data_IF_787293876744
#
_entry.id   IF_787293876744
#
_cell.length_a   1.000
_cell.length_b   1.000
_cell.length_c   1.000
_cell.angle_alpha   90.00
_cell.angle_beta   90.00
_cell.angle_gamma   90.00
#
_symmetry.space_group_name_H-M   'P 1'
#
loop_
_entity.id
_entity.type
_entity.pdbx_description
1 polymer ?
#
# COMPACT_ATOMS: atom_id res chain seq x y z
N UNK A 1 25.91 -0.10 -8.02
CA UNK A 1 25.80 -1.19 -9.58
C UNK A 1 25.66 -0.32 -10.83
N UNK A 2 26.75 -0.80 -12.04
CA UNK A 2 25.73 -0.01 -13.02
C UNK A 2 24.74 -1.13 -13.81
N UNK A 3 23.69 -0.74 -12.84
CA UNK A 3 22.65 -1.67 -13.65
C UNK A 3 20.97 -1.19 -14.10
N UNK A 4 20.73 -0.96 -14.81
CA UNK A 4 19.49 -0.20 -16.29
C UNK A 4 18.15 -0.57 -15.45
N UNK A 5 17.70 0.12 -14.93
CA UNK A 5 16.43 -0.29 -14.40
C UNK A 5 16.44 -1.59 -13.40
N UNK A 6 17.32 -2.14 -12.92
CA UNK A 6 17.61 -3.27 -11.95
C UNK A 6 17.48 -4.66 -12.97
N UNK A 7 17.90 -4.14 -14.64
CA UNK A 7 18.19 -5.26 -15.21
C UNK A 7 19.43 -5.66 -14.68
N UNK A 8 19.70 -7.07 -14.83
CA UNK A 8 20.94 -7.66 -14.41
C UNK A 8 21.65 -8.49 -15.32
N UNK A 9 22.16 -7.71 -16.24
CA UNK A 9 23.18 -8.14 -16.59
C UNK A 9 24.76 -7.92 -16.21
N UNK A 10 25.10 -8.36 -15.81
CA UNK A 10 26.93 -8.64 -14.93
C UNK A 10 27.23 -6.73 -14.75
N UNK A 11 26.48 -6.84 -13.14
CA UNK A 11 26.74 -4.75 -13.24
C UNK A 11 28.09 -4.23 -13.61
N UNK A 12 29.12 -5.20 -14.43
CA UNK A 12 29.92 -4.38 -14.93
C UNK A 12 31.04 -3.40 -14.07
N UNK A 13 31.24 -3.99 -12.50
CA UNK A 13 31.43 -2.76 -11.63
C UNK A 13 32.87 -3.04 -12.12
N UNK A 14 33.54 -4.27 -11.78
CA UNK A 14 34.96 -3.96 -11.89
C UNK A 14 35.75 -4.17 -13.12
N UNK A 15 34.54 -3.61 -14.30
CA UNK A 15 35.43 -3.11 -15.41
C UNK A 15 35.36 -1.42 -15.38
N UNK A 16 34.44 -0.85 -14.88
CA UNK A 16 34.53 0.61 -14.58
C UNK A 16 35.38 1.22 -13.58
N UNK A 17 35.32 0.05 -12.46
CA UNK A 17 36.77 0.29 -11.79
C UNK A 17 37.92 0.58 -12.08
N UNK A 18 37.84 -0.20 -13.12
CA UNK A 18 38.98 -0.39 -13.50
C UNK A 18 39.95 0.76 -14.90
N UNK A 19 38.63 1.18 -15.57
CA UNK A 19 38.47 2.27 -16.46
C UNK A 19 38.48 3.74 -15.45
N UNK A 20 37.79 3.82 -14.22
CA UNK A 20 38.27 5.13 -13.78
C UNK A 20 39.89 4.99 -13.14
N UNK A 21 40.38 3.97 -12.81
CA UNK A 21 41.84 4.12 -12.39
C UNK A 21 42.73 4.14 -14.12
N UNK A 22 42.57 3.80 -14.88
CA UNK A 22 42.89 4.43 -16.17
C UNK A 22 42.76 5.90 -16.39
N UNK A 23 41.34 6.32 -16.52
CA UNK A 23 41.38 8.17 -16.43
C UNK A 23 42.55 8.70 -15.38
N UNK A 24 42.50 8.28 -14.25
CA UNK A 24 43.49 8.95 -13.02
C UNK A 24 44.86 8.41 -13.82
N UNK A 25 45.53 7.71 -14.23
CA UNK A 25 47.13 7.36 -14.59
C UNK A 25 46.95 8.02 -16.20
N UNK A 26 46.05 8.66 -16.88
CA UNK A 26 46.24 9.28 -17.64
C UNK A 26 46.13 8.12 -19.17
N UNK A 27 45.77 7.10 -19.05
CA UNK A 27 45.83 6.02 -20.26
C UNK A 27 44.54 6.27 -20.62
N UNK A 28 43.49 6.62 -20.33
CA UNK A 28 41.92 7.11 -20.98
C UNK A 28 41.46 8.25 -20.51
N UNK A 29 40.70 8.66 -21.50
CA UNK A 29 40.20 9.60 -21.66
C UNK A 29 38.70 9.63 -20.99
N UNK A 30 37.83 10.79 -20.90
CA UNK A 30 36.38 10.33 -19.90
C UNK A 30 35.40 10.72 -21.36
N UNK A 31 36.06 11.37 -22.41
CA UNK A 31 35.25 11.34 -23.58
C UNK A 31 35.20 9.78 -24.11
N UNK A 32 36.28 8.99 -24.10
CA UNK A 32 36.49 6.87 -24.17
C UNK A 32 35.48 5.88 -23.09
N UNK A 33 35.50 6.96 -21.91
CA UNK A 33 34.49 6.27 -21.27
C UNK A 33 33.02 6.76 -21.64
N UNK A 34 32.95 7.54 -21.94
CA UNK A 34 31.69 7.97 -22.04
C UNK A 34 30.89 7.20 -23.08
N UNK A 35 31.51 7.05 -24.51
CA UNK A 35 31.66 6.18 -25.18
C UNK A 35 31.21 5.00 -25.46
N UNK A 36 31.99 4.20 -24.48
CA UNK A 36 31.74 2.60 -24.40
C UNK A 36 30.34 2.34 -23.13
N UNK A 37 30.18 3.55 -22.26
CA UNK A 37 28.97 3.40 -21.75
C UNK A 37 27.70 3.76 -22.54
N UNK A 38 28.08 4.32 -23.49
CA UNK A 38 26.52 5.14 -24.03
C UNK A 38 26.53 3.18 -25.53
N UNK A 39 28.04 2.96 -25.78
CA UNK A 39 27.72 1.84 -26.42
C UNK A 39 27.13 0.47 -25.57
N UNK A 40 27.92 0.53 -24.70
CA UNK A 40 27.29 -0.88 -23.83
C UNK A 40 25.92 -0.72 -23.28
N UNK A 41 25.06 0.78 -22.83
CA UNK A 41 24.16 0.77 -22.42
C UNK A 41 22.80 0.32 -23.85
N UNK A 42 23.04 1.25 -24.79
CA UNK A 42 22.44 0.94 -26.64
C UNK A 42 22.66 -0.41 -26.90
N UNK A 43 23.45 -1.12 -26.44
CA UNK A 43 23.41 -2.66 -27.12
C UNK A 43 22.38 -3.40 -26.22
N UNK A 44 22.27 -3.05 -24.62
CA UNK A 44 21.25 -3.93 -24.20
C UNK A 44 19.79 -3.22 -23.60
N UNK A 45 19.58 -1.98 -24.46
CA UNK A 45 18.14 -1.50 -24.47
C UNK A 45 17.62 -2.27 -24.57
N UNK A 46 16.99 -2.85 -25.96
CA UNK A 46 16.20 -3.16 -26.04
C UNK A 46 15.50 -4.33 -24.92
N UNK A 47 16.62 -5.02 -24.32
CA UNK A 47 16.18 -6.11 -23.75
C UNK A 47 16.42 -5.40 -22.61
N UNK A 48 16.52 -4.70 -22.26
CA UNK A 48 15.88 -3.81 -21.04
C UNK A 48 14.83 -3.16 -20.65
N UNK A 49 14.42 -3.05 -22.04
CA UNK A 49 12.56 -2.58 -22.61
C UNK A 49 11.94 -3.78 -22.48
N UNK A 50 12.21 -4.62 -22.92
CA UNK A 50 11.40 -5.99 -22.98
C UNK A 50 11.48 -6.63 -20.99
N UNK A 51 12.48 -6.66 -20.69
CA UNK A 51 12.37 -7.01 -19.34
C UNK A 51 11.25 -5.54 -18.45
N UNK A 52 11.65 -4.72 -18.38
CA UNK A 52 10.63 -3.38 -17.79
C UNK A 52 9.12 -3.78 -18.56
N UNK A 53 8.61 -4.17 -19.56
CA UNK A 53 7.39 -4.66 -19.56
C UNK A 53 7.09 -5.85 -19.57
N UNK A 54 7.55 -6.92 -19.21
CA UNK A 54 7.49 -8.19 -18.64
C UNK A 54 7.54 -7.99 -17.29
N UNK A 55 8.30 -7.16 -16.37
CA UNK A 55 8.23 -6.92 -15.29
C UNK A 55 6.42 -6.00 -14.64
N UNK A 56 6.43 -5.30 -15.54
CA UNK A 56 4.90 -4.14 -16.05
C UNK A 56 4.07 -5.33 -15.77
N UNK A 57 3.96 -6.20 -17.03
CA UNK A 57 3.13 -7.38 -16.99
C UNK A 57 2.53 -8.07 -15.19
N UNK A 58 3.52 -8.57 -14.75
CA UNK A 58 3.57 -9.40 -13.52
C UNK A 58 3.12 -8.52 -12.53
N UNK A 59 3.06 -6.95 -12.74
CA UNK A 59 2.58 -5.99 -11.64
C UNK A 59 1.22 -5.95 -11.79
N UNK A 60 0.45 -6.13 -12.82
CA UNK A 60 -0.77 -5.72 -13.15
C UNK A 60 -1.21 -7.29 -13.29
N UNK A 61 -0.87 -8.47 -13.08
CA UNK A 61 -1.49 -9.50 -12.95
C UNK A 61 -1.48 -9.86 -11.62
N UNK A 62 -0.13 -9.54 -10.50
CA UNK A 62 -0.77 -9.14 -9.57
C UNK A 62 -1.58 -8.16 -8.77
N UNK A 63 -2.09 -6.93 -9.36
CA UNK A 63 -3.34 -6.28 -9.38
C UNK A 63 -2.84 -4.92 -8.21
N UNK A 64 -1.39 -4.87 -8.97
CA UNK A 64 -0.76 -3.55 -7.82
C UNK A 64 -0.64 -2.26 -9.16
N UNK A 65 -0.49 -3.07 -10.57
CA UNK A 65 0.09 -2.39 -11.64
C UNK A 65 1.36 -1.01 -11.32
N UNK A 66 0.84 0.05 -12.24
CA UNK A 66 2.33 1.16 -11.84
C UNK A 66 2.81 1.23 -10.34
N UNK A 67 1.60 1.32 -9.45
CA UNK A 67 1.62 1.35 -8.03
C UNK A 67 2.94 1.00 -7.23
N UNK A 68 3.18 -0.49 -7.49
CA UNK A 68 4.35 -1.33 -7.13
C UNK A 68 5.73 -1.18 -8.01
N UNK A 69 5.51 -0.33 -9.16
CA UNK A 69 6.77 0.16 -9.27
C UNK A 69 7.60 0.58 -8.21
N UNK A 70 8.84 0.00 -7.94
CA UNK A 70 10.22 1.03 -6.62
C UNK A 70 10.46 2.13 -7.70
N UNK A 71 10.61 2.29 -8.71
CA UNK A 71 10.33 3.70 -9.68
C UNK A 71 10.10 4.69 -10.11
N UNK A 72 8.54 4.30 -9.82
CA UNK A 72 7.37 5.19 -9.45
C UNK A 72 7.24 6.94 -9.09
N UNK A 73 7.87 6.67 -7.51
CA UNK A 73 8.40 7.91 -7.06
C UNK A 73 9.79 8.77 -7.60
N UNK A 74 10.41 8.16 -8.31
CA UNK A 74 11.38 9.10 -8.56
C UNK A 74 11.13 9.43 -10.32
N UNK A 75 10.56 8.51 -11.30
CA UNK A 75 9.63 8.88 -12.19
C UNK A 75 9.00 10.07 -12.01
N UNK A 76 8.08 10.19 -11.23
CA UNK A 76 7.08 11.22 -10.95
C UNK A 76 7.88 12.61 -10.42
N UNK A 77 9.32 12.44 -9.95
CA UNK A 77 9.62 13.62 -9.48
C UNK A 77 10.38 14.13 -10.58
N UNK A 78 11.09 13.06 -11.14
CA UNK A 78 11.85 14.37 -13.03
C UNK A 78 10.76 14.49 -13.86
N UNK A 79 9.56 13.83 -13.75
CA UNK A 79 8.16 14.46 -14.86
C UNK A 79 7.83 16.09 -14.05
N UNK A 80 7.91 16.02 -12.41
CA UNK A 80 7.59 17.00 -12.05
C UNK A 80 8.93 18.11 -12.03
N UNK A 81 9.97 17.82 -12.13
CA UNK A 81 11.14 19.11 -12.31
C UNK A 81 10.95 18.85 -14.11
N UNK A 82 10.90 18.43 -14.16
CA UNK A 82 10.70 18.42 -16.25
C UNK A 82 10.25 19.92 -16.51
N UNK A 83 8.48 19.67 -15.63
CA UNK A 83 7.68 20.91 -15.73
C UNK A 83 8.01 22.23 -14.89
N UNK A 84 9.08 22.01 -14.36
CA UNK A 84 9.50 23.26 -13.22
C UNK A 84 10.40 23.91 -13.85
N UNK A 85 10.80 23.00 -14.99
CA UNK A 85 12.32 23.86 -16.47
C UNK A 85 11.06 24.43 -17.18
N UNK A 86 9.98 24.06 -17.48
CA UNK A 86 9.31 24.41 -18.93
C UNK A 86 8.74 25.47 -17.86
N UNK A 87 7.96 25.27 -16.95
CA UNK A 87 7.49 26.86 -15.88
C UNK A 87 8.17 27.60 -15.39
N UNK A 88 9.66 27.95 -15.44
CA UNK A 88 10.86 28.54 -14.67
C UNK A 88 10.30 28.49 -13.06
N UNK A 89 9.25 27.40 -12.69
CA UNK A 89 9.29 27.57 -11.20
C UNK A 89 9.36 26.58 -10.65
N UNK A 90 9.98 26.04 -9.88
CA UNK A 90 10.29 25.01 -8.53
C UNK A 90 9.17 24.66 -7.77
N UNK A 91 8.47 23.95 -7.63
CA UNK A 91 7.15 23.82 -6.68
C UNK A 91 7.28 22.27 -5.99
N UNK A 92 8.26 21.43 -6.25
CA UNK A 92 8.10 20.55 -5.75
C UNK A 92 10.43 20.01 -5.29
N UNK A 93 10.87 19.94 -4.14
CA UNK A 93 11.87 19.64 -4.05
C UNK A 93 11.86 17.94 -4.22
N UNK A 94 13.37 16.88 -4.57
CA UNK A 94 13.55 15.99 -3.88
C UNK A 94 13.51 15.64 -2.79
N UNK A 95 13.72 16.68 -1.58
CA UNK A 95 13.90 16.53 -0.34
C UNK A 95 12.45 15.51 -0.03
N UNK A 96 11.36 16.13 -0.49
CA UNK A 96 9.84 15.86 -0.17
C UNK A 96 9.40 14.28 -0.61
N UNK A 97 10.48 13.93 -1.65
CA UNK A 97 9.92 12.41 -2.07
C UNK A 97 10.87 11.31 -1.28
N UNK A 98 12.07 11.54 -0.42
CA UNK A 98 12.52 10.62 0.26
C UNK A 98 12.66 11.07 1.64
N UNK A 99 12.09 12.31 2.50
CA UNK A 99 11.83 12.34 4.30
C UNK A 99 10.63 11.40 4.53
N UNK A 100 10.69 10.72 5.56
CA UNK A 100 9.41 10.10 7.01
C UNK A 100 8.67 11.57 7.08
N UNK A 101 8.94 12.94 6.94
CA UNK A 101 7.81 13.78 7.59
C UNK A 101 6.20 13.56 7.56
N UNK A 102 5.82 14.02 7.72
CA UNK A 102 3.97 14.57 8.05
C UNK A 102 3.68 15.39 6.77
N UNK A 103 4.60 15.76 6.26
CA UNK A 103 4.44 16.36 4.39
C UNK A 103 4.93 15.38 3.32
N UNK A 104 5.69 14.27 3.34
CA UNK A 104 6.11 13.50 2.65
C UNK A 104 4.91 13.31 1.55
N UNK A 105 5.80 13.39 0.29
CA UNK A 105 4.99 13.10 -1.26
C UNK A 105 4.41 11.31 -0.81
N UNK A 106 2.91 10.94 -1.36
CA UNK A 106 2.59 9.82 -1.12
C UNK A 106 1.70 9.99 -3.11
N UNK A 107 1.50 8.83 -3.53
CA UNK A 107 1.46 8.52 -4.85
C UNK A 107 -0.42 8.21 -4.31
N UNK A 108 -0.88 9.51 -5.34
CA UNK A 108 -2.77 9.54 -5.09
C UNK A 108 -2.68 8.68 -6.49
N UNK A 109 -4.03 8.09 -6.51
CA UNK A 109 -4.97 7.98 -7.21
C UNK A 109 -6.15 8.49 -7.79
N UNK A 110 -5.84 9.16 -9.26
CA UNK A 110 -7.01 10.01 -9.81
C UNK A 110 -8.14 9.48 -9.32
N UNK A 111 -8.48 8.15 -10.08
CA UNK A 111 -9.51 7.66 -10.25
C UNK A 111 -9.18 6.30 -9.18
N UNK A 112 -10.03 6.46 -7.59
CA UNK A 112 -9.80 5.50 -6.44
C UNK A 112 -9.72 3.88 -7.17
N UNK A 113 -8.73 3.62 -5.91
CA UNK A 113 -8.98 1.96 -6.18
C UNK A 113 -9.82 1.10 -5.90
N UNK A 114 -10.98 2.01 -4.87
CA UNK A 114 -12.32 1.43 -4.60
C UNK A 114 -13.54 2.68 -4.94
N UNK A 115 -13.87 3.11 -6.36
CA UNK A 115 -15.02 3.90 -6.36
C UNK A 115 -16.27 4.11 -6.41
N UNK A 116 -16.32 4.52 -4.93
CA UNK A 116 -17.80 4.16 -4.10
C UNK A 116 -18.89 4.95 -4.30
N UNK A 117 -18.13 6.36 -4.88
CA UNK A 117 -18.64 7.72 -4.95
C UNK A 117 -20.03 7.56 -6.25
N UNK A 118 -20.93 8.37 -6.22
CA UNK A 118 -21.76 8.09 -7.35
C UNK A 118 -21.21 8.32 -8.31
N UNK A 119 -20.36 9.49 -8.62
CA UNK A 119 -19.60 9.99 -9.87
C UNK A 119 -18.76 9.49 -10.04
N UNK A 120 -17.55 8.24 -9.69
CA UNK A 120 -16.93 7.31 -9.96
C UNK A 120 -17.55 6.32 -9.99
N UNK A 121 -18.74 5.73 -9.72
CA UNK A 121 -19.65 4.62 -10.35
C UNK A 121 -19.98 5.09 -11.47
N UNK A 122 -20.88 6.39 -11.84
CA UNK A 122 -21.47 6.67 -12.91
C UNK A 122 -20.53 6.92 -13.94
N UNK A 123 -19.61 7.94 -13.73
CA UNK A 123 -18.52 7.95 -15.36
C UNK A 123 -17.73 6.56 -15.25
N UNK A 124 -17.43 4.98 -14.77
CA UNK A 124 -17.13 4.47 -14.75
C UNK A 124 -18.51 3.05 -15.22
N UNK A 125 -19.39 3.35 -15.55
CA UNK A 125 -20.62 2.69 -15.66
C UNK A 125 -20.64 1.42 -16.88
N UNK A 126 -19.57 1.85 -18.09
CA UNK A 126 -19.49 1.16 -18.78
C UNK A 126 -18.45 0.18 -18.79
N UNK A 127 -17.38 0.22 -17.62
CA UNK A 127 -16.01 -0.70 -17.32
C UNK A 127 -16.74 -1.46 -16.38
N UNK A 128 -16.29 -3.49 -16.46
CA UNK A 128 -15.94 -4.13 -15.47
C UNK A 128 -15.20 -3.39 -14.43
N UNK A 129 -15.12 -4.41 -13.55
CA UNK A 129 -14.47 -4.33 -12.32
C UNK A 129 -13.40 -4.29 -12.63
N UNK A 130 -13.13 -5.27 -13.20
CA UNK A 130 -11.30 -5.82 -13.78
C UNK A 130 -10.74 -4.59 -14.82
N UNK A 131 -11.55 -4.15 -15.28
CA UNK A 131 -11.17 -2.97 -16.27
C UNK A 131 -11.17 -1.81 -15.47
N UNK A 132 -11.94 -1.40 -14.63
CA UNK A 132 -11.44 -0.12 -13.59
C UNK A 132 -9.89 -0.69 -12.43
N UNK A 133 -9.58 -1.68 -12.11
CA UNK A 133 -8.55 -2.30 -11.33
C UNK A 133 -7.45 -1.85 -12.44
N UNK A 134 -7.37 -2.24 -13.81
CA UNK A 134 -6.57 -1.85 -14.62
C UNK A 134 -6.50 -0.36 -14.79
N UNK A 135 -7.65 0.51 -15.25
CA UNK A 135 -7.54 1.36 -15.25
C UNK A 135 -6.83 2.41 -13.89
N UNK A 136 -7.35 1.79 -12.78
CA UNK A 136 -6.77 2.52 -11.38
C UNK A 136 -5.32 2.34 -11.43
N UNK A 137 -4.98 1.37 -11.55
CA UNK A 137 -3.38 0.66 -11.72
C UNK A 137 -2.68 1.51 -12.78
N UNK A 138 -2.62 2.17 -13.80
CA UNK A 138 -2.51 2.88 -15.30
C UNK A 138 -1.24 3.76 -14.75
N UNK A 139 -0.53 4.14 -15.56
CA UNK A 139 0.52 5.17 -15.09
C UNK A 139 -0.24 6.72 -15.13
N UNK A 140 -1.31 7.14 -16.12
CA UNK A 140 -1.96 7.52 -16.39
C UNK A 140 -2.95 8.08 -15.11
N UNK A 141 -3.09 7.25 -14.49
CA UNK A 141 -4.50 7.77 -13.22
C UNK A 141 -3.06 8.11 -11.55
N UNK A 142 -1.82 7.88 -11.97
CA UNK A 142 -0.85 7.97 -10.62
C UNK A 142 -0.42 9.75 -10.60
N UNK A 143 -0.53 10.04 -9.19
CA UNK A 143 -0.21 11.80 -9.16
C UNK A 143 0.82 12.09 -8.25
N UNK A 144 1.74 12.68 -8.16
CA UNK A 144 2.86 13.07 -6.39
C UNK A 144 1.47 13.78 -5.94
N UNK A 145 1.20 13.59 -4.70
CA UNK A 145 0.26 14.59 -3.89
C UNK A 145 1.20 14.33 -2.60
N UNK A 146 1.07 15.53 -1.79
CA UNK A 146 1.42 15.62 -0.38
C UNK A 146 0.33 14.53 0.46
N UNK A 147 0.94 14.26 1.61
CA UNK A 147 0.66 12.67 2.31
C UNK A 147 -0.96 13.56 3.04
N UNK A 148 -0.58 14.67 3.68
CA UNK A 148 -2.08 15.39 3.90
C UNK A 148 -3.48 15.82 3.51
N UNK A 149 -2.80 16.08 1.62
CA UNK A 149 -3.72 16.55 1.31
C UNK A 149 -4.32 14.96 0.61
N UNK A 150 -3.37 14.20 0.48
CA UNK A 150 -3.99 12.94 -0.19
C UNK A 150 -5.18 12.25 0.76
N UNK A 151 -4.57 12.17 2.37
CA UNK A 151 -5.56 12.09 3.18
C UNK A 151 -6.63 12.64 3.19
N UNK A 152 -6.57 13.92 2.44
CA UNK A 152 -7.87 14.99 2.65
C UNK A 152 -8.87 14.14 1.55
N UNK A 153 -8.64 13.92 0.88
CA UNK A 153 -9.49 14.09 -1.03
C UNK A 153 -9.75 12.51 -0.69
N UNK A 154 -9.30 11.35 -0.17
CA UNK A 154 -9.66 10.72 -0.31
C UNK A 154 -10.92 9.59 -1.29
N UNK A 155 -11.94 9.33 -1.50
CA UNK A 155 -12.84 9.12 -2.54
C UNK A 155 -13.89 9.75 -3.20
N UNK A 156 -13.45 11.47 -2.90
CA UNK A 156 -14.12 12.64 -3.22
C UNK A 156 -14.48 12.09 -5.02
N UNK A 157 -15.50 13.26 -5.29
CA UNK A 157 -15.54 13.39 -6.97
C UNK A 157 -14.42 14.09 -7.67
N UNK A 158 -14.09 13.66 -8.98
CA UNK A 158 -12.86 14.51 -9.32
C UNK A 158 -12.96 16.27 -9.44
N UNK A 159 -14.63 16.54 -9.34
CA UNK A 159 -14.60 17.72 -9.73
C UNK A 159 -14.53 18.25 -8.01
N UNK A 160 -14.69 17.31 -7.17
CA UNK A 160 -14.03 18.17 -5.36
C UNK A 160 -12.80 17.86 -5.71
N UNK A 161 -11.88 16.71 -5.63
CA UNK A 161 -11.07 16.47 -6.12
C UNK A 161 -9.80 18.10 -6.79
N UNK A 162 -10.65 18.16 -8.02
CA UNK A 162 -9.89 19.57 -8.51
C UNK A 162 -10.00 21.01 -8.04
N UNK A 163 -11.16 21.34 -7.57
CA UNK A 163 -11.57 22.59 -6.74
C UNK A 163 -12.48 22.44 -5.72
N UNK A 164 -12.04 21.87 -4.27
CA UNK A 164 -13.33 21.58 -3.13
C UNK A 164 -14.20 22.62 -2.94
N UNK A 165 -15.03 22.12 -2.61
CA UNK A 165 -16.08 23.15 -2.40
C UNK A 165 -15.76 23.76 -1.23
N UNK A 166 -15.14 23.22 -0.59
CA UNK A 166 -14.69 23.35 1.03
C UNK A 166 -13.94 24.63 1.43
N UNK A 167 -14.36 25.23 1.87
CA UNK A 167 -13.64 26.74 2.40
C UNK A 167 -11.87 26.41 3.01
N UNK A 168 -10.98 26.77 2.50
CA UNK A 168 -9.95 26.72 3.07
C UNK A 168 -9.09 25.01 2.78
N UNK A 169 -10.29 24.03 1.70
CA UNK A 169 -9.37 22.86 1.49
C UNK A 169 -8.91 22.89 0.40
N UNK A 170 -7.79 22.51 0.07
CA UNK A 170 -6.71 22.76 -1.60
C UNK A 170 -7.21 21.48 -2.12
N UNK A 171 -7.28 21.71 -3.29
CA UNK A 171 -7.33 20.71 -4.48
C UNK A 171 -6.48 21.15 -5.41
N UNK A 172 -6.31 20.25 -6.51
CA UNK A 172 -5.37 20.10 -7.59
C UNK A 172 -5.69 21.44 -8.29
N UNK A 173 -5.95 22.48 -8.49
CA UNK A 173 -6.16 23.73 -8.86
C UNK A 173 -4.88 24.63 -8.03
N UNK A 174 -4.27 24.51 -6.94
CA UNK A 174 -3.34 24.84 -5.85
C UNK A 174 -2.45 24.59 -6.53
N UNK A 175 -1.90 23.40 -6.88
CA UNK A 175 -1.20 22.10 -7.15
C UNK A 175 -0.16 22.50 -6.81
N UNK A 176 0.81 21.03 -7.25
CA UNK A 176 2.04 20.74 -7.77
C UNK A 176 1.92 21.08 -9.86
N UNK A 177 2.64 21.27 -10.42
CA UNK A 177 2.73 21.74 -11.52
C UNK A 177 1.83 20.44 -12.39
N UNK A 178 2.04 19.42 -11.86
CA UNK A 178 1.59 17.69 -12.26
C UNK A 178 -0.06 17.80 -11.95
N UNK A 179 -0.37 18.05 -10.62
CA UNK A 179 -1.71 18.28 -10.31
C UNK A 179 -2.93 19.66 -11.41
N UNK A 180 -1.91 20.92 -11.16
CA UNK A 180 -2.23 21.58 -12.28
C UNK A 180 -2.59 21.50 -13.39
N UNK A 181 -1.54 20.55 -14.02
CA UNK A 181 -2.05 19.86 -15.55
C UNK A 181 -3.26 18.69 -15.43
N UNK A 182 -2.97 18.15 -14.17
CA UNK A 182 -4.62 17.13 -14.29
C UNK A 182 -5.85 18.08 -13.78
N UNK A 183 -5.85 19.32 -13.10
CA UNK A 183 -6.72 20.30 -12.79
C UNK A 183 -7.48 20.89 -14.17
N UNK A 184 -6.53 20.76 -15.04
CA UNK A 184 -7.29 21.33 -16.58
C UNK A 184 -8.67 20.44 -17.22
N UNK A 185 -8.39 19.75 -16.74
CA UNK A 185 -9.68 18.36 -17.34
C UNK A 185 -10.91 18.94 -16.62
N UNK A 186 -11.79 18.82 -16.70
CA UNK A 186 -13.40 18.95 -16.02
C UNK A 186 -13.51 18.09 -15.58
N UNK A 187 -13.03 16.60 -16.41
CA UNK A 187 -14.15 15.24 -15.81
C UNK A 187 -12.62 14.46 -16.00
N UNK A 188 -12.45 13.36 -14.96
CA UNK A 188 -11.59 12.67 -15.23
C UNK A 188 -12.12 10.77 -15.57
N UNK A 189 -11.81 10.84 -17.35
CA UNK A 189 -12.24 9.35 -17.77
C UNK A 189 -11.18 8.47 -18.45
N UNK A 190 -12.01 7.27 -19.09
CA UNK A 190 -10.75 6.31 -19.34
C UNK A 190 -9.64 7.03 -19.93
N UNK A 191 -10.49 7.66 -21.00
CA UNK A 191 -9.50 8.31 -21.87
C UNK A 191 -8.15 9.68 -21.65
N UNK A 192 -9.01 10.16 -20.53
CA UNK A 192 -8.12 11.45 -19.78
C UNK A 192 -6.77 9.85 -19.16
N UNK A 193 -7.10 8.59 -18.79
CA UNK A 193 -6.16 7.95 -18.08
C UNK A 193 -4.70 7.56 -19.08
N UNK A 194 -5.41 7.35 -20.50
CA UNK A 194 -4.97 6.57 -21.49
C UNK A 194 -3.73 7.76 -21.77
N UNK A 195 -4.43 9.26 -22.38
CA UNK A 195 -3.78 9.89 -22.97
C UNK A 195 -2.60 10.54 -22.33
N UNK A 196 -3.33 10.85 -20.66
CA UNK A 196 -2.04 11.29 -19.97
C UNK A 196 -0.81 10.17 -19.80
N UNK A 197 -1.31 8.42 -19.73
CA UNK A 197 -0.13 7.44 -19.58
C UNK A 197 0.75 7.77 -20.68
N UNK A 198 0.10 7.91 -21.92
CA UNK A 198 1.05 7.86 -23.53
C UNK A 198 1.65 9.36 -23.27
N UNK A 199 1.30 10.31 -22.68
CA UNK A 199 2.44 11.84 -22.34
C UNK A 199 3.10 11.44 -21.22
N UNK A 200 2.72 10.87 -20.48
CA UNK A 200 3.67 10.22 -19.48
C UNK A 200 5.00 9.34 -19.69
N UNK A 201 4.62 8.01 -21.12
CA UNK A 201 5.61 7.43 -21.47
C UNK A 201 6.65 8.33 -22.60
N UNK A 202 6.11 9.26 -23.53
CA UNK A 202 6.35 9.96 -24.34
C UNK A 202 7.86 10.88 -23.61
N UNK A 203 7.62 11.40 -22.07
CA UNK A 203 7.93 12.12 -21.41
C UNK A 203 9.21 10.71 -21.00
N UNK A 204 9.19 9.64 -20.71
CA UNK A 204 9.91 8.49 -20.25
C UNK A 204 10.71 8.78 -21.51
N UNK A 205 10.39 8.00 -22.56
CA UNK A 205 11.39 8.29 -24.23
C UNK A 205 12.05 9.77 -23.71
N UNK A 206 11.74 10.98 -23.97
CA UNK A 206 12.71 11.95 -24.04
C UNK A 206 13.81 11.72 -22.94
N UNK A 207 13.34 11.91 -21.55
CA UNK A 207 14.01 11.74 -20.33
C UNK A 207 15.19 10.66 -19.97
N UNK A 208 15.46 9.39 -21.14
CA UNK A 208 15.71 8.50 -20.56
C UNK A 208 16.76 8.07 -22.17
N UNK A 209 16.21 8.91 -23.18
CA UNK A 209 16.91 8.47 -24.90
C UNK A 209 16.33 7.38 -25.12
N UNK A 210 15.05 6.77 -24.77
CA UNK A 210 14.73 5.13 -24.85
C UNK A 210 13.37 5.74 -26.15
N UNK A 211 13.43 4.45 -26.83
CA UNK A 211 12.16 4.34 -27.87
C UNK A 211 11.13 3.03 -27.88
N UNK A 212 9.72 3.66 -27.07
CA UNK A 212 8.68 2.43 -27.23
C UNK A 212 7.94 2.39 -28.86
N UNK A 213 7.75 1.61 -29.46
CA UNK A 213 6.57 1.49 -29.97
C UNK A 213 5.32 1.36 -30.13
N UNK A 214 4.41 1.52 -30.15
CA UNK A 214 2.90 2.33 -30.11
C UNK A 214 2.76 0.81 -29.38
N UNK A 215 2.67 -0.63 -30.25
CA UNK A 215 2.24 -1.71 -29.30
C UNK A 215 2.88 -2.23 -28.15
N UNK A 216 4.03 -1.43 -27.79
CA UNK A 216 4.81 -1.49 -26.33
C UNK A 216 4.38 -0.49 -25.43
N UNK A 217 4.08 0.91 -25.96
CA UNK A 217 3.18 1.77 -24.92
C UNK A 217 2.02 0.94 -24.30
N UNK A 218 1.03 0.83 -25.78
CA UNK A 218 -0.48 -0.23 -25.40
C UNK A 218 -0.44 -1.14 -24.56
N UNK A 219 0.75 -2.18 -24.31
CA UNK A 219 1.21 -3.09 -23.25
C UNK A 219 1.36 -2.48 -22.12
N UNK A 220 2.41 -1.23 -21.83
CA UNK A 220 2.64 -0.93 -20.94
C UNK A 220 1.31 -0.37 -19.82
N UNK A 221 0.76 0.24 -20.46
CA UNK A 221 -0.75 0.74 -20.23
C UNK A 221 -1.78 -0.09 -19.71
N UNK A 222 -1.85 -0.98 -20.47
CA UNK A 222 -3.07 -2.06 -20.02
C UNK A 222 -4.39 -1.56 -20.07
N UNK A 223 -4.61 -0.40 -20.66
CA UNK A 223 -5.54 0.04 -20.99
C UNK A 223 -6.35 0.38 -22.29
N UNK A 224 -6.03 -0.66 -23.39
CA UNK A 224 -6.24 -0.44 -24.36
C UNK A 224 -7.49 -0.87 -25.31
N UNK A 225 -8.11 -1.32 -24.22
CA UNK A 225 -9.36 -1.45 -24.24
C UNK A 225 -10.65 -0.22 -23.97
N UNK A 226 -9.84 1.45 -23.60
CA UNK A 226 -10.64 2.21 -24.20
C UNK A 226 -10.86 2.74 -24.82
N UNK A 227 -9.99 2.26 -26.35
CA UNK A 227 -10.09 2.74 -27.87
C UNK A 227 -11.19 1.32 -28.20
N UNK A 228 -12.05 0.72 -27.75
CA UNK A 228 -12.97 0.26 -27.98
C UNK A 228 -14.25 0.77 -28.03
N UNK A 229 -15.14 1.00 -28.87
CA UNK A 229 -16.36 1.18 -28.97
C UNK A 229 -17.27 0.87 -28.22
N UNK A 230 -17.96 1.06 -27.20
CA UNK A 230 -18.54 0.83 -25.96
C UNK A 230 -20.21 1.23 -26.01
N UNK A 231 -21.16 0.74 -25.82
CA UNK A 231 -22.86 1.58 -25.69
C UNK A 231 -22.73 2.16 -24.44
N UNK A 232 -23.06 3.05 -24.31
CA UNK A 232 -23.15 4.27 -22.55
C UNK A 232 -24.42 3.22 -22.30
N UNK A 233 -24.41 2.58 -21.23
CA UNK A 233 -25.11 2.34 -20.29
C UNK A 233 -26.16 3.61 -20.22
N UNK A 234 -27.40 3.73 -19.20
CA UNK A 234 -28.18 4.85 -18.83
C UNK A 234 -26.91 5.19 -17.47
N UNK A 235 -27.31 6.21 -16.73
CA UNK A 235 -27.05 6.89 -15.97
C UNK A 235 -27.83 6.37 -14.66
N UNK A 236 -26.24 6.24 -13.48
CA UNK A 236 -27.39 5.72 -12.11
C UNK A 236 -28.37 6.74 -11.80
N UNK A 237 -28.98 5.95 -10.76
CA UNK A 237 -29.90 6.99 -10.62
C UNK A 237 -28.90 7.75 -9.20
N UNK A 238 -29.24 9.17 -8.96
CA UNK A 238 -27.87 9.90 -7.87
C UNK A 238 -28.94 9.82 -6.40
N UNK A 239 -30.27 9.09 -6.37
CA UNK A 239 -31.09 8.94 -5.02
C UNK A 239 -30.90 7.83 -4.36
N UNK A 240 -30.21 6.75 -4.99
CA UNK A 240 -30.39 5.28 -4.46
C UNK A 240 -29.43 4.86 -3.60
N UNK A 241 -28.02 6.15 -3.86
CA UNK A 241 -26.84 5.67 -2.63
C UNK A 241 -26.84 6.30 -1.68
N UNK A 242 -27.87 5.70 -0.36
CA UNK A 242 -27.12 6.08 0.76
C UNK A 242 -25.88 6.52 1.18
N UNK A 243 -25.50 7.57 2.02
CA UNK A 243 -23.79 7.82 2.92
C UNK A 243 -23.67 6.44 2.63
N UNK A 244 -22.12 5.81 2.13
CA UNK A 244 -21.91 4.96 3.01
C UNK A 244 -21.74 5.13 3.93
N UNK A 245 -22.32 4.50 5.17
CA UNK A 245 -22.42 3.70 7.03
C UNK A 245 -20.83 2.92 6.08
N UNK A 246 -19.98 3.58 6.94
CA UNK A 246 -18.54 3.25 7.16
C UNK A 246 -18.07 1.74 7.52
N UNK A 247 -19.10 1.16 7.84
CA UNK A 247 -19.47 -0.62 7.97
C UNK A 247 -20.08 -1.30 6.92
N UNK A 248 -20.27 -1.13 5.86
CA UNK A 248 -20.89 -2.04 4.52
C UNK A 248 -20.73 -1.96 3.33
N UNK A 249 -18.92 -1.59 3.22
CA UNK A 249 -18.27 -1.99 2.27
C UNK A 249 -17.98 -3.10 1.79
N UNK A 250 -18.80 -4.14 2.00
CA UNK A 250 -18.33 -5.65 1.39
C UNK A 250 -19.40 -6.88 0.75
N UNK A 251 -19.23 -6.11 -0.79
CA UNK A 251 -19.40 -7.10 -1.78
C UNK A 251 -18.85 -6.21 -3.29
N UNK A 252 -18.07 -6.43 -4.02
CA UNK A 252 -16.96 -8.11 -4.12
C UNK A 252 -16.41 -7.59 -4.37
N UNK A 253 -15.19 -7.65 -3.44
CA UNK A 253 -13.65 -7.53 -3.72
C UNK A 253 -13.69 -9.44 -3.86
N UNK A 254 -13.05 -10.70 -4.78
CA UNK A 254 -13.01 -11.44 -4.74
C UNK A 254 -11.53 -11.71 -3.42
N UNK A 255 -12.22 -11.84 -2.55
CA UNK A 255 -10.87 -12.53 -1.60
C UNK A 255 -10.33 -13.77 -2.06
N UNK A 256 -8.76 -13.25 -1.84
CA UNK A 256 -7.73 -14.70 -2.04
C UNK A 256 -8.59 -15.12 -1.20
N UNK A 257 -8.12 -16.66 -1.79
CA UNK A 257 -8.42 -18.28 -0.92
C UNK A 257 -7.46 -17.98 0.57
N UNK A 258 -6.92 -17.40 0.95
CA UNK A 258 -6.21 -16.81 2.11
C UNK A 258 -6.94 -16.01 2.64
N UNK A 259 -7.57 -14.39 2.12
CA UNK A 259 -8.54 -13.99 3.12
C UNK A 259 -9.53 -14.30 3.20
N UNK A 260 -10.62 -14.96 2.41
CA UNK A 260 -11.56 -15.98 2.25
C UNK A 260 -11.50 -17.08 3.46
N UNK A 261 -10.82 -17.49 3.66
CA UNK A 261 -10.00 -18.28 4.99
C UNK A 261 -10.52 -17.32 6.28
N UNK A 262 -9.56 -16.71 5.87
CA UNK A 262 -9.25 -15.61 7.53
C UNK A 262 -10.36 -15.24 7.60
N UNK A 263 -11.71 -14.60 6.93
CA UNK A 263 -12.82 -13.95 7.06
C UNK A 263 -13.88 -15.07 7.36
N UNK A 264 -13.56 -16.39 6.91
CA UNK A 264 -14.33 -17.13 7.37
C UNK A 264 -13.81 -17.70 9.11
N UNK A 265 -12.70 -17.72 9.42
CA UNK A 265 -12.22 -18.01 10.86
C UNK A 265 -12.57 -17.36 12.24
N UNK A 266 -12.87 -15.47 11.54
CA UNK A 266 -12.98 -14.73 12.48
C UNK A 266 -14.02 -14.60 12.52
N UNK A 267 -15.24 -14.32 11.38
CA UNK A 267 -16.90 -14.75 11.30
C UNK A 267 -16.97 -15.86 12.28
N UNK A 268 -16.68 -17.35 12.32
CA UNK A 268 -16.89 -18.33 13.34
C UNK A 268 -16.90 -17.80 14.75
N UNK A 269 -15.73 -17.26 14.80
CA UNK A 269 -15.18 -16.81 16.16
C UNK A 269 -15.73 -15.65 16.46
N UNK A 270 -16.53 -14.62 16.32
CA UNK A 270 -17.06 -13.79 16.47
C UNK A 270 -18.78 -14.34 16.66
N UNK A 271 -19.01 -15.53 15.98
CA UNK A 271 -20.65 -15.83 16.28
C UNK A 271 -20.46 -16.36 17.19
N UNK A 272 -19.35 -17.44 17.55
CA UNK A 272 -19.20 -18.28 18.42
C UNK A 272 -18.81 -17.50 19.94
N UNK A 273 -17.82 -16.01 20.11
CA UNK A 273 -17.91 -15.66 21.19
C UNK A 273 -19.97 -14.75 21.64
N UNK A 274 -20.25 -14.05 20.74
CA UNK A 274 -21.54 -14.33 20.97
C UNK A 274 -22.64 -15.05 21.33
N UNK A 275 -22.64 -16.16 21.02
CA UNK A 275 -23.28 -17.18 21.50
C UNK A 275 -22.95 -17.89 22.85
N UNK A 276 -21.75 -17.84 22.98
CA UNK A 276 -21.03 -17.75 24.58
C UNK A 276 -21.13 -16.69 25.45
N UNK A 277 -21.58 -15.68 25.48
CA UNK A 277 -22.16 -14.30 25.89
C UNK A 277 -20.54 -12.89 25.62
N UNK A 278 -19.41 -13.79 25.16
CA UNK A 278 -18.44 -12.80 25.04
C UNK A 278 -18.38 -11.55 23.92
N UNK A 279 -20.07 -11.16 23.87
CA UNK A 279 -20.28 -10.53 22.88
C UNK A 279 -19.68 -8.69 22.97
N UNK A 280 -19.55 -8.59 24.06
CA UNK A 280 -19.09 -6.64 24.46
C UNK A 280 -17.81 -6.71 25.24
N UNK A 281 -17.04 -7.77 25.54
CA UNK A 281 -15.30 -8.12 26.10
C UNK A 281 -14.64 -8.38 24.77
N UNK A 282 -15.02 -9.28 23.92
CA UNK A 282 -13.85 -10.06 22.75
C UNK A 282 -14.45 -9.68 21.66
N UNK A 283 -15.87 -9.98 21.47
CA UNK A 283 -16.27 -9.79 19.92
C UNK A 283 -17.18 -8.43 19.63
N UNK A 284 -15.85 -7.29 20.51
CA UNK A 284 -16.73 -6.01 20.20
C UNK A 284 -16.48 -5.22 18.85
N UNK A 285 -15.90 -6.02 17.60
CA UNK A 285 -15.35 -5.35 17.00
C UNK A 285 -15.83 -6.36 15.58
N UNK A 286 -15.95 -5.95 14.24
CA UNK A 286 -16.72 -6.80 13.16
C UNK A 286 -15.07 -7.84 12.65
N UNK A 287 -15.89 -8.94 12.46
CA UNK A 287 -14.66 -9.99 11.64
C UNK A 287 -14.46 -9.28 10.52
N UNK A 288 -13.19 -9.33 10.36
CA UNK A 288 -12.65 -9.15 8.72
C UNK A 288 -11.41 -9.81 8.26
N UNK A 289 -10.84 -10.03 7.23
CA UNK A 289 -9.93 -10.62 6.62
C UNK A 289 -8.14 -10.80 6.54
N UNK A 290 -8.00 -9.90 7.92
CA UNK A 290 -6.35 -9.42 8.18
C UNK A 290 -6.16 -10.72 9.00
N UNK A 291 -5.35 -10.94 8.89
CA UNK A 291 -4.90 -12.21 9.92
C UNK A 291 -4.64 -12.22 11.17
N UNK A 292 -5.25 -10.81 11.87
CA UNK A 292 -4.92 -10.91 13.24
C UNK A 292 -6.53 -9.99 13.26
N UNK A 293 -6.82 -9.93 14.81
CA UNK A 293 -7.78 -9.36 15.49
C UNK A 293 -7.79 -8.70 17.12
N UNK A 294 -7.69 -7.69 16.84
CA UNK A 294 -7.41 -6.52 18.26
C UNK A 294 -8.58 -6.63 19.07
N UNK A 295 -8.61 -6.78 20.10
CA UNK A 295 -9.34 -6.64 21.54
C UNK A 295 -9.01 -5.95 22.51
N UNK A 296 -9.73 -4.19 22.01
CA UNK A 296 -9.26 -3.01 23.06
C UNK A 296 -9.76 -3.65 24.38
N UNK A 297 -9.02 -3.54 25.93
CA UNK A 297 -9.23 -3.84 26.87
C UNK A 297 -8.93 -2.66 27.81
N UNK A 298 -9.60 -1.52 27.46
CA UNK A 298 -9.66 -0.29 27.97
C UNK A 298 -7.71 0.33 28.73
N UNK A 299 -7.26 0.08 28.53
CA UNK A 299 -5.58 0.50 28.69
C UNK A 299 -5.12 1.59 27.89
N UNK A 300 -4.45 2.76 28.07
CA UNK A 300 -4.14 3.01 27.37
C UNK A 300 -2.35 2.75 26.46
N UNK A 301 -1.29 1.80 27.83
CA UNK A 301 -0.74 1.10 27.93
C UNK A 301 -0.49 0.35 26.52
N UNK A 302 -1.74 -1.16 26.76
CA UNK A 302 -1.47 -1.83 25.87
C UNK A 302 -2.45 -2.53 25.10
N UNK A 303 -2.77 -3.54 24.04
CA UNK A 303 -3.96 -4.15 24.21
C UNK A 303 -4.18 -5.24 23.91
N UNK A 304 -4.56 -6.38 23.78
CA UNK A 304 -5.17 -8.32 23.54
C UNK A 304 -5.06 -7.72 21.74
N UNK A 305 -4.37 -8.74 21.22
CA UNK A 305 -4.52 -9.41 19.85
C UNK A 305 -4.61 -10.69 19.79
N UNK A 306 -5.46 -11.16 18.93
CA UNK A 306 -5.47 -12.87 18.42
C UNK A 306 -4.59 -12.87 16.80
N UNK A 307 -4.17 -13.66 16.84
CA UNK A 307 -3.50 -13.74 15.45
C UNK A 307 -3.43 -14.96 14.87
N UNK A 308 -3.48 -15.34 13.35
CA UNK A 308 -3.50 -15.95 12.65
C UNK A 308 -2.08 -16.19 11.87
N UNK A 309 -1.60 -17.24 12.75
CA UNK A 309 0.19 -16.76 11.56
C UNK A 309 0.30 -17.75 10.73
N UNK A 310 0.63 -17.42 9.61
CA UNK A 310 0.46 -19.29 8.44
C UNK A 310 -0.72 -19.91 8.29
N UNK A 311 -0.11 -21.25 8.90
CA UNK A 311 -1.51 -21.88 8.18
C UNK A 311 -1.60 -22.91 9.58
N UNK A 312 -0.57 -22.65 10.55
CA UNK A 312 -0.11 -23.60 11.21
C UNK A 312 0.04 -23.27 13.08
N UNK A 313 -0.22 -22.13 13.02
CA UNK A 313 0.12 -21.25 14.44
C UNK A 313 -0.99 -20.44 14.67
N UNK A 314 -1.51 -19.96 15.86
CA UNK A 314 -2.33 -19.62 16.83
C UNK A 314 -2.03 -19.06 17.50
N UNK A 315 -2.20 -18.26 17.95
CA UNK A 315 -1.47 -16.89 18.54
C UNK A 315 -2.64 -15.95 19.47
N UNK A 316 -2.19 -15.33 20.28
CA UNK A 316 -2.38 -14.48 21.31
C UNK A 316 -1.43 -13.59 22.07
N UNK A 317 -1.56 -12.56 22.18
CA UNK A 317 -0.61 -11.65 22.05
C UNK A 317 -0.64 -10.17 22.63
N UNK A 318 -0.17 -9.41 23.51
CA UNK A 318 -0.15 -7.50 23.76
C UNK A 318 0.71 -6.89 22.82
N UNK A 319 0.18 -6.02 22.10
CA UNK A 319 0.55 -4.77 21.72
C UNK A 319 1.33 -3.99 22.62
N UNK A 320 2.17 -3.46 22.89
CA UNK A 320 2.57 -2.41 23.82
C UNK A 320 3.23 -1.20 23.41
N UNK A 321 2.63 -0.04 23.43
CA UNK A 321 3.08 1.52 22.45
C UNK A 321 4.28 1.63 22.87
N UNK A 322 4.65 2.26 24.09
CA UNK A 322 5.25 2.67 25.13
C UNK A 322 6.60 1.99 25.94
N UNK A 323 7.70 2.15 25.58
CA UNK A 323 8.82 1.50 26.18
C UNK A 323 8.84 1.29 27.89
N UNK A 324 8.28 2.75 28.14
CA UNK A 324 7.91 2.61 29.98
C UNK A 324 7.70 1.24 30.32
N UNK A 325 6.08 0.98 29.83
CA UNK A 325 4.80 0.19 30.04
C UNK A 325 5.50 -1.35 29.24
N UNK A 326 6.03 -1.56 28.87
CA UNK A 326 7.18 -2.32 28.08
C UNK A 326 7.85 -3.52 29.24
N UNK A 327 8.94 -2.17 29.83
CA UNK A 327 9.82 -2.34 30.78
C UNK A 327 9.05 -2.86 32.23
N UNK A 328 8.18 -2.12 32.66
CA UNK A 328 7.24 -2.38 33.50
C UNK A 328 6.94 -3.79 33.31
N UNK A 329 5.96 -4.46 32.88
CA UNK A 329 5.61 -5.54 32.18
C UNK A 329 6.54 -6.88 32.52
N UNK A 330 7.52 -6.57 32.03
CA UNK A 330 8.93 -7.20 31.65
C UNK A 330 9.69 -7.64 33.21
N UNK A 331 9.57 -6.35 34.18
CA UNK A 331 10.29 -6.52 35.29
C UNK A 331 9.39 -7.69 36.54
N UNK A 332 8.04 -7.87 35.52
CA UNK A 332 6.94 -8.66 36.32
C UNK A 332 6.98 -9.92 35.47
N UNK A 333 7.41 -10.40 34.47
CA UNK A 333 7.62 -11.30 33.61
C UNK A 333 6.94 -12.62 34.46
N UNK A 334 7.62 -12.76 35.64
CA UNK A 334 7.59 -14.17 36.17
C UNK A 334 6.32 -14.17 37.16
N UNK A 335 5.84 -13.14 37.49
CA UNK A 335 4.38 -12.94 37.82
C UNK A 335 3.25 -13.11 36.86
N UNK A 336 3.92 -12.71 35.77
CA UNK A 336 2.76 -12.75 34.98
C UNK A 336 2.87 -14.06 34.42
N UNK A 337 3.78 -15.37 34.09
CA UNK A 337 3.93 -16.27 34.00
C UNK A 337 3.24 -17.01 35.16
N UNK A 338 3.35 -17.02 36.04
CA UNK A 338 2.82 -17.74 37.67
C UNK A 338 1.11 -17.54 37.01
N UNK A 339 0.99 -15.85 37.36
CA UNK A 339 -0.63 -16.10 37.25
C UNK A 339 -1.38 -16.27 35.92
N UNK A 340 -0.56 -16.35 34.60
CA UNK A 340 -1.19 -16.53 33.04
C UNK A 340 -0.81 -18.17 33.14
N UNK A 341 0.40 -18.76 33.89
CA UNK A 341 0.21 -20.29 33.95
C UNK A 341 0.44 -20.86 32.47
N UNK A 342 1.67 -19.99 32.03
CA UNK A 342 2.24 -20.37 30.43
C UNK A 342 3.10 -19.20 30.27
N UNK A 343 4.56 -20.24 29.38
CA UNK A 343 5.89 -19.02 29.14
C UNK A 343 5.19 -18.37 27.93
N UNK A 344 5.84 -17.08 27.95
CA UNK A 344 5.45 -16.48 27.12
C UNK A 344 6.51 -15.58 26.25
N UNK A 345 6.47 -15.54 25.03
CA UNK A 345 7.46 -14.99 24.13
C UNK A 345 7.95 -13.75 24.19
N UNK A 346 8.93 -12.58 24.91
CA UNK A 346 9.52 -11.85 24.76
C UNK A 346 10.40 -11.97 23.64
N UNK A 347 10.37 -10.19 23.49
CA UNK A 347 11.61 -9.76 22.37
C UNK A 347 11.07 -9.74 20.68
N UNK A 348 9.55 -10.30 20.19
CA UNK A 348 9.19 -10.88 19.13
C UNK A 348 9.34 -9.82 18.01
N UNK A 349 9.61 -8.46 18.50
CA UNK A 349 9.16 -6.99 17.81
C UNK A 349 10.90 -6.92 17.03
N UNK A 350 10.96 -6.37 15.96
CA UNK A 350 11.81 -5.44 15.55
C UNK A 350 12.59 -4.74 15.96
N UNK A 351 13.94 -4.85 15.60
CA UNK A 351 15.22 -3.79 16.80
C UNK A 351 14.20 -2.07 16.34
N UNK A 352 13.47 -2.19 15.10
CA UNK A 352 13.51 -0.37 15.09
C UNK A 352 11.75 -0.39 15.10
N UNK A 353 11.00 -1.69 15.75
CA UNK A 353 9.65 -1.82 15.89
C UNK A 353 9.65 -0.41 17.55
N UNK A 354 8.17 0.42 17.09
CA UNK A 354 8.32 1.43 18.32
C UNK A 354 7.16 0.88 19.00
N UNK A 355 5.81 -0.55 19.02
CA UNK A 355 5.34 -0.65 19.62
C UNK A 355 5.98 -2.10 20.11
N UNK A 356 6.46 -2.90 20.93
CA UNK A 356 6.94 -4.36 21.70
C UNK A 356 5.64 -4.97 21.17
N UNK A 357 6.03 -6.69 21.68
CA UNK A 357 4.66 -7.13 21.51
C UNK A 357 5.40 -8.86 22.85
N UNK A 358 4.47 -9.47 22.93
CA UNK A 358 4.72 -10.17 23.86
C UNK A 358 3.64 -11.06 23.99
N UNK A 359 3.74 -12.66 23.35
CA UNK A 359 3.38 -13.50 22.70
C UNK A 359 3.02 -14.90 23.18
N UNK A 360 1.66 -15.47 23.11
CA UNK A 360 1.81 -16.80 23.56
C UNK A 360 1.37 -17.91 22.34
N UNK A 361 1.92 -18.50 21.64
CA UNK A 361 1.70 -19.51 20.02
C UNK A 361 1.43 -20.76 20.72
N UNK A 362 0.50 -21.30 19.85
CA UNK A 362 0.17 -22.91 19.46
C UNK A 362 0.50 -23.28 18.30
N UNK A 363 0.49 -24.57 17.70
CA UNK A 363 0.78 -25.36 16.66
C UNK A 363 -1.09 -25.45 16.87
N UNK A 364 -1.53 -25.12 15.72
CA UNK A 364 -2.91 -25.20 14.93
C UNK A 364 -3.13 -24.67 14.24
N UNK A 365 -3.93 -26.41 13.26
CA UNK A 365 -4.27 -26.28 11.95
C UNK A 365 -5.91 -25.35 12.15
N UNK A 366 -5.30 -24.32 11.69
CA UNK A 366 -6.18 -23.34 12.19
C UNK A 366 -7.61 -22.81 10.62
N UNK A 367 -7.11 -23.52 9.43
CA UNK A 367 -7.96 -23.73 8.58
C UNK A 367 -9.21 -25.37 8.39
N UNK A 368 -8.81 -25.74 9.32
CA UNK A 368 -9.78 -26.95 9.77
C UNK A 368 -11.35 -26.94 10.37
N UNK A 369 -12.06 -26.67 9.46
CA UNK A 369 -13.57 -26.30 10.50
C UNK A 369 -13.69 -27.47 11.90
N UNK A 370 -13.13 -28.50 11.46
CA UNK A 370 -13.71 -29.56 12.87
C UNK A 370 -12.78 -29.37 14.04
N UNK A 371 -11.89 -28.72 14.04
CA UNK A 371 -10.76 -28.19 15.27
C UNK A 371 -11.11 -26.66 15.58
N UNK A 372 -12.55 -25.82 14.49
CA UNK A 372 -12.47 -24.32 15.30
C UNK A 372 -13.24 -24.05 17.01
N UNK A 373 -14.06 -25.37 17.30
CA UNK A 373 -14.53 -25.52 18.51
C UNK A 373 -13.34 -25.17 19.59
N UNK A 374 -12.23 -26.01 19.21
CA UNK A 374 -11.13 -26.50 20.65
C UNK A 374 -9.90 -24.72 19.96
N UNK A 375 -9.89 -24.30 19.19
CA UNK A 375 -9.14 -23.16 19.08
C UNK A 375 -9.54 -22.06 19.51
N UNK A 376 -11.33 -21.89 19.26
CA UNK A 376 -12.10 -20.71 19.88
C UNK A 376 -11.95 -20.67 21.12
N UNK A 377 -12.51 -22.15 21.67
CA UNK A 377 -11.98 -22.50 23.60
C UNK A 377 -10.85 -21.62 23.92
N UNK A 378 -10.07 -22.30 23.30
CA UNK A 378 -8.46 -22.26 23.69
C UNK A 378 -8.03 -20.38 23.51
N UNK A 379 -8.75 -19.32 22.79
CA UNK A 379 -8.46 -18.18 22.28
C UNK A 379 -9.33 -17.43 23.55
N UNK A 380 -10.50 -17.63 24.24
CA UNK A 380 -11.21 -17.46 24.59
C UNK A 380 -10.22 -17.37 26.14
N UNK A 381 -10.23 -18.67 26.69
CA UNK A 381 -9.32 -18.95 28.18
C UNK A 381 -8.17 -18.23 28.32
N UNK A 382 -7.21 -18.18 27.06
CA UNK A 382 -6.00 -17.84 27.40
C UNK A 382 -5.98 -15.92 27.37
N UNK A 383 -7.38 -15.40 26.14
CA UNK A 383 -8.14 -13.93 26.59
C UNK A 383 -8.27 -13.46 28.16
N UNK A 384 -8.68 -14.60 29.01
CA UNK A 384 -9.19 -14.59 30.10
C UNK A 384 -8.04 -14.45 31.01
N UNK A 385 -7.10 -15.31 31.32
CA UNK A 385 -5.91 -15.83 31.81
C UNK A 385 -4.80 -14.23 31.62
N UNK A 386 -4.65 -14.31 30.37
CA UNK A 386 -3.98 -13.10 30.11
C UNK A 386 -4.61 -11.48 30.54
N UNK A 387 -5.98 -11.03 30.59
CA UNK A 387 -6.64 -10.29 31.32
C UNK A 387 -6.41 -10.34 32.98
N UNK A 388 -6.35 -11.19 33.54
CA UNK A 388 -6.54 -11.68 34.83
C UNK A 388 -5.06 -11.41 35.54
N UNK A 389 -4.16 -12.06 34.76
CA UNK A 389 -2.70 -11.30 35.31
C UNK A 389 -2.57 -10.21 34.88
N UNK A 390 -2.73 -9.30 34.03
CA UNK A 390 -2.92 -8.21 34.02
C UNK A 390 -3.36 -7.33 35.28
N UNK A 391 -4.18 -8.01 35.25
CA UNK A 391 -5.32 -7.14 36.40
C UNK A 391 -4.20 -7.05 37.70
N UNK A 392 -4.28 -8.61 38.33
CA UNK A 392 -3.33 -8.96 39.25
C UNK A 392 -2.01 -8.15 39.37
N UNK A 393 -1.20 -7.31 38.17
CA UNK A 393 -0.12 -6.95 38.31
C UNK A 393 -0.26 -5.56 38.40
N UNK A 394 -1.19 -4.78 37.76
CA UNK A 394 -1.85 -3.27 38.06
C UNK A 394 -2.17 -3.11 39.28
N UNK A 395 -2.97 -3.99 39.91
CA UNK A 395 -3.74 -4.10 41.35
C UNK A 395 -2.59 -4.21 42.52
N UNK A 396 -1.15 -4.79 42.00
CA UNK A 396 -0.15 -4.59 42.88
C UNK A 396 0.40 -3.36 42.70
N UNK A 397 0.48 -2.63 41.84
CA UNK A 397 0.96 -1.37 41.51
C UNK A 397 -0.09 -0.28 42.33
N UNK A 398 -1.07 -0.47 42.52
CA UNK A 398 -2.11 0.72 43.55
C UNK A 398 -2.16 0.56 44.27
N UNK A 399 -1.66 -0.47 44.86
CA UNK A 399 -1.43 -0.46 46.75
C UNK A 399 -0.29 -0.66 47.03
N UNK A 400 0.86 1.04 47.00
CA UNK A 400 1.37 1.76 47.86
C UNK A 400 1.03 2.79 48.10
#
# INVERSE_FOLDING_TARGET
CFCIGGFQVSSQNSLYYSKSRDVLSGMASLASIADDLDSTVNAIMDSAVSTFITRTQMRFDAGEGFYSWRGLRYFLYEYEFGKSIENNIQKVDWNLFTRVEKERITIEHILPQTPTKWYWRNAFRAYSAEEIKLLSASLGNLLPLSQSINASLQNDSFPDKRNPSTVGRRGYINGSHSEIEVAQETDWTAQNILDRGISLLGFMESRWDIAFTEEQKSELLHVSFVNYGRDEPPELPEAEIAPPDDNQSSAMRELSDVQSRRLDFWNKFVDYCKANGRGNDIAVRKAGYANWYDIPIGSPDYQIFLQLYRQDTLRIGLYVYRSADFERLESRKDDIKEVYGSELEWYTSRTKSTAKRILHSIEADIYNPNLYQQHFDWLIEQHDKLLHALDAIDSISSGR
#
